data_IF_723006996189
#
_entry.id   IF_723006996189
#
_cell.length_a   1.000
_cell.length_b   1.000
_cell.length_c   1.000
_cell.angle_alpha   90.00
_cell.angle_beta   90.00
_cell.angle_gamma   90.00
#
_symmetry.space_group_name_H-M   'P 1'
#
loop_
_entity.id
_entity.type
_entity.pdbx_description
1 polymer ?
#
# COMPACT_ATOMS: atom_id res chain seq x y z
N UNK A 1 -10.84 25.54 -6.12
CA UNK A 1 -9.89 24.85 -5.95
C UNK A 1 -10.09 23.42 -5.32
N UNK A 2 -9.45 22.47 -5.07
CA UNK A 2 -10.18 21.46 -4.32
C UNK A 2 -9.57 21.48 -3.11
N UNK A 3 -10.44 21.84 -2.43
CA UNK A 3 -10.11 21.64 -0.82
C UNK A 3 -9.52 20.23 -0.45
N UNK A 4 -8.34 20.52 0.48
CA UNK A 4 -7.04 19.74 0.87
C UNK A 4 -8.56 18.64 1.95
N UNK A 5 -8.86 17.66 2.11
CA UNK A 5 -9.79 16.95 2.71
C UNK A 5 -8.54 17.31 4.11
N UNK A 6 -9.97 17.04 5.08
CA UNK A 6 -8.88 17.19 6.64
C UNK A 6 -8.45 15.79 6.95
N UNK A 7 -8.82 14.46 6.04
CA UNK A 7 -8.85 13.48 6.27
C UNK A 7 -7.25 13.53 6.46
N UNK A 8 -6.63 12.69 7.73
CA UNK A 8 -5.15 12.29 8.31
C UNK A 8 -4.83 10.57 6.86
N UNK A 9 -4.00 10.96 6.19
CA UNK A 9 -3.12 9.78 5.64
C UNK A 9 -3.48 8.43 6.26
N UNK A 10 -4.24 7.31 5.64
CA UNK A 10 -4.55 6.23 5.96
C UNK A 10 -3.17 5.24 6.20
N UNK A 11 -2.61 4.49 7.28
CA UNK A 11 -1.52 3.52 7.35
C UNK A 11 -2.23 2.06 6.77
N UNK A 12 -1.23 1.59 6.13
CA UNK A 12 -1.07 -0.21 6.07
C UNK A 12 -0.05 -0.54 5.50
N UNK A 13 0.15 -2.03 5.83
CA UNK A 13 1.63 -3.08 5.44
C UNK A 13 1.03 -3.96 4.52
N UNK A 14 2.44 -4.17 3.49
CA UNK A 14 2.14 -5.24 2.72
C UNK A 14 2.70 -6.41 3.25
N UNK A 15 1.90 -7.43 3.60
CA UNK A 15 1.87 -8.96 4.14
C UNK A 15 1.98 -10.10 3.23
N UNK A 16 3.55 -10.48 3.13
CA UNK A 16 3.45 -11.76 2.27
C UNK A 16 3.49 -12.72 3.01
N UNK A 17 2.17 -13.78 2.38
CA UNK A 17 2.16 -14.97 3.12
C UNK A 17 2.71 -16.58 2.11
N UNK A 18 3.04 -15.97 1.13
CA UNK A 18 3.96 -16.83 0.14
C UNK A 18 4.89 -16.00 -0.47
N UNK A 19 6.07 -16.86 -0.13
CA UNK A 19 7.66 -15.83 -1.24
C UNK A 19 8.01 -17.01 -2.32
N UNK A 20 7.17 -17.08 -3.04
CA UNK A 20 7.26 -18.25 -4.35
C UNK A 20 8.96 -18.04 -4.95
N UNK A 21 9.77 -16.53 -4.76
CA UNK A 21 11.19 -16.65 -5.56
C UNK A 21 11.72 -17.15 -4.22
N UNK A 22 11.59 -17.23 -3.50
CA UNK A 22 13.10 -17.37 -1.99
C UNK A 22 13.66 -16.08 -1.78
N UNK A 23 13.42 -15.05 -2.77
CA UNK A 23 14.36 -13.70 -2.18
C UNK A 23 13.73 -13.34 -1.25
N UNK A 24 12.01 -12.90 -1.02
CA UNK A 24 12.09 -11.88 0.27
C UNK A 24 11.66 -12.16 1.06
N UNK A 25 11.26 -13.04 1.29
CA UNK A 25 10.87 -14.02 2.54
C UNK A 25 9.37 -13.66 2.89
N UNK A 26 8.75 -14.49 3.77
CA UNK A 26 7.43 -13.53 4.49
C UNK A 26 6.98 -12.91 5.79
N UNK A 27 5.82 -12.38 5.08
CA UNK A 27 5.86 -11.45 6.59
C UNK A 27 5.39 -10.19 6.30
N UNK A 28 6.01 -9.08 6.92
CA UNK A 28 5.63 -7.88 6.36
C UNK A 28 6.84 -7.44 5.40
N UNK A 29 6.64 -6.77 4.63
CA UNK A 29 7.72 -6.61 3.58
C UNK A 29 7.64 -5.44 2.89
N UNK A 30 6.59 -4.35 3.47
CA UNK A 30 6.70 -2.82 3.06
C UNK A 30 5.47 -1.93 4.47
N UNK A 31 5.85 -1.01 4.04
CA UNK A 31 4.85 -0.47 4.95
C UNK A 31 4.25 0.65 3.73
N UNK A 32 3.13 0.87 4.50
CA UNK A 32 2.83 2.72 3.28
C UNK A 32 1.42 3.25 4.14
N UNK A 33 1.08 4.32 2.83
CA UNK A 33 0.57 5.66 3.20
C UNK A 33 -0.77 5.42 2.27
N UNK A 34 -2.12 5.75 2.77
CA UNK A 34 -2.60 6.65 1.94
C UNK A 34 -3.35 7.62 1.84
N UNK A 35 -3.22 8.97 0.46
CA UNK A 35 -3.22 10.25 1.07
C UNK A 35 -4.66 10.42 0.50
N UNK A 36 -5.41 11.07 1.32
CA UNK A 36 -6.94 11.64 0.97
C UNK A 36 -6.73 11.85 -0.52
N UNK A 37 -6.09 12.42 -1.48
CA UNK A 37 -5.97 12.35 -3.08
C UNK A 37 -5.91 10.96 -3.76
N UNK A 38 -5.92 9.66 -2.64
CA UNK A 38 -5.95 8.72 -3.45
C UNK A 38 -4.05 7.93 -3.39
N UNK A 39 -3.32 8.93 -4.27
CA UNK A 39 -1.88 8.38 -4.18
C UNK A 39 -1.28 7.65 -3.06
N UNK A 40 -0.43 6.85 -3.16
CA UNK A 40 0.22 5.84 -2.11
C UNK A 40 1.11 6.22 -2.29
N UNK A 41 2.17 5.93 -0.71
CA UNK A 41 3.91 6.19 -0.08
C UNK A 41 3.88 4.38 -0.01
N UNK A 42 4.80 3.51 -0.69
CA UNK A 42 5.08 2.48 -0.14
C UNK A 42 6.21 2.42 0.00
N UNK A 43 7.08 1.99 1.36
CA UNK A 43 8.44 1.62 1.72
C UNK A 43 8.68 0.34 1.79
N UNK A 44 9.41 0.04 1.29
CA UNK A 44 10.34 -1.61 1.06
C UNK A 44 10.92 -2.16 2.62
N UNK A 45 10.66 -3.02 3.29
CA UNK A 45 11.52 -3.77 3.99
C UNK A 45 12.67 -4.24 3.33
N UNK A 46 13.82 -4.42 4.21
CA UNK A 46 14.81 -5.46 3.79
C UNK A 46 16.03 -4.73 4.02
N UNK A 47 17.48 -5.22 3.06
CA UNK A 47 18.86 -4.75 3.91
C UNK A 47 18.88 -3.21 2.26
N UNK A 48 17.89 -3.52 0.80
CA UNK A 48 17.90 -2.25 0.55
C UNK A 48 16.71 -1.58 0.52
N UNK A 49 16.74 -0.90 1.34
CA UNK A 49 15.61 0.05 1.31
C UNK A 49 14.83 0.74 0.18
N UNK A 50 13.45 0.96 -0.22
CA UNK A 50 13.16 1.83 -1.58
C UNK A 50 11.91 2.48 -0.83
N UNK A 51 11.59 3.67 -1.71
CA UNK A 51 10.31 4.32 -1.52
C UNK A 51 9.88 4.23 -2.85
N UNK A 52 8.59 3.98 -2.92
CA UNK A 52 7.68 3.69 -4.30
C UNK A 52 6.78 4.78 -3.93
N UNK A 53 5.93 5.65 -5.03
CA UNK A 53 4.64 6.23 -5.23
C UNK A 53 3.67 6.08 -6.24
N UNK A 54 2.88 5.71 -5.95
CA UNK A 54 1.34 5.40 -6.57
C UNK A 54 0.93 5.91 -7.00
N UNK A 55 -0.43 5.85 -8.29
CA UNK A 55 -1.60 6.75 -7.91
C UNK A 55 -2.43 6.18 -7.19
N UNK A 56 -3.14 4.69 -7.15
CA UNK A 56 -3.44 4.33 -6.04
C UNK A 56 -3.31 3.15 -5.20
N UNK A 57 -4.29 2.87 -4.47
CA UNK A 57 -4.02 1.48 -3.98
C UNK A 57 -4.75 -0.16 -4.35
N UNK A 58 -5.13 0.46 -5.68
CA UNK A 58 -5.48 -0.67 -6.76
C UNK A 58 -4.59 -0.54 -7.50
N UNK A 59 -3.53 -0.15 -7.76
CA UNK A 59 -1.92 -0.34 -8.04
C UNK A 59 -1.26 -0.75 -7.73
N UNK A 60 -0.95 -0.72 -6.45
CA UNK A 60 -0.49 -1.05 -5.63
C UNK A 60 -0.86 -2.43 -5.47
N UNK A 61 -2.21 -2.95 -5.13
CA UNK A 61 -2.53 -4.80 -5.50
C UNK A 61 -2.09 -5.08 -6.80
N UNK A 62 -2.63 -4.37 -7.89
CA UNK A 62 -2.14 -5.09 -9.04
C UNK A 62 -1.04 -5.39 -9.29
N UNK A 63 -0.43 -4.81 -8.91
CA UNK A 63 1.12 -5.00 -9.32
C UNK A 63 1.99 -6.21 -7.54
N UNK A 64 1.35 -5.96 -6.86
CA UNK A 64 2.38 -6.52 -5.69
C UNK A 64 1.22 -7.58 -5.19
N UNK A 65 -0.24 -7.83 -5.30
CA UNK A 65 -0.74 -8.77 -4.72
C UNK A 65 -0.64 -10.10 -5.18
N UNK A 66 0.41 -10.60 -6.11
CA UNK A 66 0.58 -11.60 -6.68
C UNK A 66 -0.63 -12.96 -6.33
N UNK A 67 -2.07 -12.76 -6.83
CA UNK A 67 -2.57 -13.96 -6.58
C UNK A 67 -3.09 -13.97 -5.37
N UNK A 68 -3.01 -12.92 -3.98
CA UNK A 68 -3.07 -13.36 -3.23
C UNK A 68 -1.98 -13.50 -2.26
N UNK A 69 -0.54 -13.68 -3.10
CA UNK A 69 0.29 -14.29 -1.90
C UNK A 69 0.69 -13.17 -1.05
N UNK A 70 0.37 -11.83 -1.69
CA UNK A 70 0.68 -11.02 -0.60
C UNK A 70 -0.98 -9.87 -0.17
N UNK A 71 -1.15 -9.30 0.70
CA UNK A 71 -2.03 -8.70 1.29
C UNK A 71 -1.81 -7.44 1.96
N UNK A 72 -3.09 -6.24 1.11
CA UNK A 72 -2.67 -5.25 2.40
C UNK A 72 -3.66 -5.52 3.60
N UNK A 73 -2.91 -4.89 4.57
CA UNK A 73 -3.37 -4.82 5.83
C UNK A 73 -3.51 -3.41 5.98
N UNK A 74 -4.69 -2.92 6.14
CA UNK A 74 -5.25 -1.71 6.55
C UNK A 74 -5.48 -1.79 8.40
N UNK A 75 -4.58 -0.49 8.65
CA UNK A 75 -4.88 -0.54 10.26
C UNK A 75 -5.78 1.26 10.55
N UNK A 76 -5.76 2.16 9.30
CA UNK A 76 -6.98 2.65 9.62
C UNK A 76 -8.03 2.95 8.68
N UNK A 77 -9.49 3.36 8.93
CA UNK A 77 -10.30 3.46 7.72
C UNK A 77 -9.76 4.69 6.66
N UNK A 78 -10.06 3.85 5.01
CA UNK A 78 -9.76 4.69 4.13
C UNK A 78 -10.61 5.81 4.11
N UNK A 79 -9.71 7.29 3.75
CA UNK A 79 -10.65 8.23 3.52
C UNK A 79 -11.65 8.43 2.32
N UNK A 80 -12.81 8.68 2.48
CA UNK A 80 -13.89 8.94 1.53
C UNK A 80 -13.80 9.34 0.13
N UNK A 81 -12.48 10.34 0.34
CA UNK A 81 -11.91 10.30 -1.30
C UNK A 81 -11.01 9.64 -1.80
N UNK A 82 -10.70 8.44 -1.25
CA UNK A 82 -9.76 7.32 -1.91
C UNK A 82 -10.69 5.86 -2.07
N UNK A 83 -11.81 5.76 -1.42
CA UNK A 83 -12.72 4.57 -1.68
C UNK A 83 -13.07 4.62 -2.61
N UNK A 84 -13.08 5.93 -3.34
CA UNK A 84 -14.15 5.91 -5.09
C UNK A 84 -13.03 5.96 -6.72
N UNK A 85 -12.71 4.99 -6.65
CA UNK A 85 -11.79 4.78 -7.90
C UNK A 85 -11.93 3.11 -8.23
N UNK A 86 -12.65 2.91 -9.24
CA UNK A 86 -12.64 1.58 -10.05
C UNK A 86 -12.66 2.07 -11.20
#
# INVERSE_FOLDING_TARGET
>A
MPVATSAMPCRFQLYRHRDVSGVSGTGVVAWGTVYPNGKVSLVWCGPRPSVNVYESLADVTAIHGHDGSTQIIMYDELPDSAAVGW
#
